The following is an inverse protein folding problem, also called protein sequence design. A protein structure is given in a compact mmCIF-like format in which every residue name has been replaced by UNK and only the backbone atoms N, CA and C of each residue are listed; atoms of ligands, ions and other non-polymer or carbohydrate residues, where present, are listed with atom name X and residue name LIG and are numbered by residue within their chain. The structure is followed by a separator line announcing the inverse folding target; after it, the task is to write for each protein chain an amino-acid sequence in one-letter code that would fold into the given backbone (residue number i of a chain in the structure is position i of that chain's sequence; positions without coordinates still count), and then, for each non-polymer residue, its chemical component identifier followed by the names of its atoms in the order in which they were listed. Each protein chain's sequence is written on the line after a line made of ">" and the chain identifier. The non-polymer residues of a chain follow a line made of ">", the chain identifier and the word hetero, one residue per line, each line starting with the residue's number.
data_IF_197936094874
#
_entry.id   IF_197936094874
#
_cell.length_a   1.000
_cell.length_b   1.000
_cell.length_c   1.000
_cell.angle_alpha   90.00
_cell.angle_beta   90.00
_cell.angle_gamma   90.00
#
_symmetry.space_group_name_H-M   'P 1'
#
loop_
_entity.id
_entity.type
_entity.pdbx_description
1 polymer ?
#
# COMPACT_ATOMS: atom_id res chain seq x y z
N UNK A 1 -38.60 18.62 -24.21
CA UNK A 1 -39.39 19.34 -23.80
C UNK A 1 -39.30 19.50 -21.83
N UNK A 2 -38.28 20.23 -21.65
CA UNK A 2 -37.32 21.41 -21.83
C UNK A 2 -36.47 21.21 -21.27
N UNK A 3 -35.13 20.78 -21.38
CA UNK A 3 -33.77 21.80 -20.89
C UNK A 3 -33.67 22.19 -20.47
N UNK A 4 -32.65 22.62 -19.51
CA UNK A 4 -32.52 24.22 -18.49
C UNK A 4 -30.89 24.30 -18.44
N UNK A 5 -30.12 24.85 -18.84
CA UNK A 5 -28.43 25.11 -18.84
C UNK A 5 -28.56 26.10 -17.89
N UNK A 6 -27.25 25.47 -17.53
CA UNK A 6 -26.17 25.99 -16.84
C UNK A 6 -25.54 27.21 -17.35
N UNK A 7 -25.43 28.32 -16.54
CA UNK A 7 -24.77 29.32 -17.10
C UNK A 7 -23.40 29.25 -16.39
N UNK A 8 -22.22 29.56 -17.16
CA UNK A 8 -20.65 29.28 -16.89
C UNK A 8 -20.11 31.31 -16.57
N UNK A 9 -19.89 31.45 -16.12
CA UNK A 9 -19.31 32.56 -15.84
C UNK A 9 -17.74 32.85 -15.90
N UNK A 10 -17.28 33.41 -17.19
CA UNK A 10 -15.89 33.03 -17.79
C UNK A 10 -15.81 35.12 -16.48
N UNK A 11 -14.44 35.02 -16.07
CA UNK A 11 -14.33 36.33 -15.38
C UNK A 11 -12.85 36.35 -16.09
N UNK A 12 -12.44 37.02 -17.16
CA UNK A 12 -11.49 37.55 -17.40
C UNK A 12 -10.97 38.65 -16.70
N UNK A 13 -9.85 39.22 -16.39
CA UNK A 13 -8.94 39.89 -16.50
C UNK A 13 -8.20 40.52 -15.13
N UNK A 14 -7.18 41.08 -14.79
CA UNK A 14 -6.70 41.51 -13.85
C UNK A 14 -5.01 41.46 -13.60
N UNK A 15 -3.92 41.68 -14.33
CA UNK A 15 -2.69 41.90 -14.29
C UNK A 15 -2.47 42.98 -14.03
N UNK A 16 -2.31 43.50 -12.32
CA UNK A 16 -1.02 44.11 -11.74
C UNK A 16 -0.11 44.08 -11.21
N UNK A 17 1.04 44.70 -11.41
CA UNK A 17 2.72 44.77 -11.09
C UNK A 17 2.20 45.54 -9.68
N UNK A 18 2.76 45.09 -8.51
CA UNK A 18 2.89 46.31 -7.63
C UNK A 18 4.19 45.92 -6.90
N UNK A 19 5.50 46.77 -6.48
CA UNK A 19 7.05 46.28 -6.27
C UNK A 19 6.66 46.88 -5.32
N UNK A 20 8.02 45.99 -3.97
CA UNK A 20 8.81 46.39 -2.74
C UNK A 20 8.03 46.91 -1.48
N UNK A 21 8.10 46.43 -0.52
CA UNK A 21 8.56 46.85 0.89
C UNK A 21 9.28 45.44 1.52
N UNK A 22 10.44 45.42 1.84
CA UNK A 22 11.16 44.32 2.85
C UNK A 22 11.32 45.25 4.36
N UNK A 23 10.51 44.59 5.03
CA UNK A 23 10.63 44.88 6.24
C UNK A 23 10.88 43.65 7.18
N UNK A 24 12.01 43.72 7.55
CA UNK A 24 12.75 42.38 8.18
C UNK A 24 12.42 42.57 9.83
N UNK A 25 12.38 41.54 10.16
CA UNK A 25 11.56 41.17 11.33
C UNK A 25 12.59 39.60 11.29
N UNK A 26 13.75 39.36 12.31
CA UNK A 26 14.33 38.42 12.84
C UNK A 26 14.14 38.45 13.91
N UNK A 27 13.85 37.01 14.39
CA UNK A 27 13.88 36.23 15.98
C UNK A 27 12.65 34.95 15.56
N UNK A 28 13.20 34.08 16.02
CA UNK A 28 14.12 32.93 16.62
C UNK A 28 14.85 31.86 15.79
N UNK A 29 15.68 31.64 15.71
CA UNK A 29 17.21 30.60 15.44
C UNK A 29 16.69 29.48 15.98
N UNK A 30 15.80 28.52 15.81
CA UNK A 30 15.80 27.41 15.92
C UNK A 30 17.27 26.69 16.51
N UNK A 31 17.24 26.13 16.98
CA UNK A 31 18.45 25.34 17.54
C UNK A 31 19.28 24.38 16.29
N UNK A 32 20.21 24.28 16.35
CA UNK A 32 20.69 22.98 15.23
C UNK A 32 19.97 22.16 15.70
N UNK A 33 19.77 21.22 14.91
CA UNK A 33 19.00 19.80 15.27
C UNK A 33 20.26 18.80 15.80
N UNK A 34 20.04 18.82 16.81
CA UNK A 34 20.63 17.69 18.33
C UNK A 34 20.78 15.97 16.66
N UNK A 35 21.78 15.97 16.60
CA UNK A 35 21.33 14.93 15.81
C UNK A 35 21.44 13.57 16.71
N UNK A 36 19.96 12.94 16.64
CA UNK A 36 19.39 11.45 17.34
C UNK A 36 20.54 10.67 16.79
N UNK A 37 20.97 9.59 17.66
CA UNK A 37 21.54 8.79 17.21
C UNK A 37 20.60 7.82 16.13
N UNK A 38 21.05 7.30 14.87
CA UNK A 38 20.66 6.38 14.19
C UNK A 38 19.66 5.34 14.48
N UNK A 39 18.48 5.30 15.24
CA UNK A 39 17.49 4.48 15.41
C UNK A 39 17.58 3.31 14.88
N UNK A 40 18.51 3.11 13.66
CA UNK A 40 18.66 2.05 12.85
C UNK A 40 19.89 0.90 12.99
N UNK A 41 19.84 0.61 14.05
CA UNK A 41 20.79 -0.19 14.67
C UNK A 41 19.61 -1.59 15.61
N UNK A 42 18.54 -1.94 14.97
CA UNK A 42 17.86 -2.89 15.64
C UNK A 42 18.41 -3.79 14.94
N UNK A 43 18.83 -4.79 15.70
CA UNK A 43 19.68 -5.96 15.08
C UNK A 43 18.71 -6.68 14.51
N UNK A 44 18.74 -6.65 12.76
CA UNK A 44 18.33 -7.79 11.88
C UNK A 44 18.13 -9.13 12.19
N UNK A 45 16.98 -9.68 12.81
CA UNK A 45 17.02 -11.19 13.37
C UNK A 45 17.38 -11.73 11.96
N UNK A 46 17.97 -13.10 12.32
CA UNK A 46 18.23 -13.77 11.38
C UNK A 46 17.17 -14.06 10.57
N UNK A 47 16.87 -14.14 8.96
CA UNK A 47 15.92 -14.42 8.17
C UNK A 47 15.59 -15.68 8.73
N UNK A 48 14.01 -15.56 8.99
CA UNK A 48 13.46 -17.18 9.34
C UNK A 48 13.47 -18.18 7.38
N UNK A 49 13.52 -19.05 7.81
CA UNK A 49 14.16 -19.93 6.46
C UNK A 49 12.60 -20.44 5.36
N UNK A 50 11.80 -19.80 5.90
CA UNK A 50 10.38 -19.23 5.35
C UNK A 50 9.99 -17.90 4.33
N UNK A 51 10.90 -16.93 5.23
CA UNK A 51 10.82 -15.85 4.85
C UNK A 51 10.21 -15.60 3.06
N UNK A 52 10.99 -15.73 2.18
CA UNK A 52 11.02 -15.56 0.75
C UNK A 52 9.36 -16.18 0.85
N UNK A 53 9.00 -17.23 1.16
CA UNK A 53 7.63 -17.30 0.62
C UNK A 53 6.57 -16.61 1.42
N UNK A 54 6.91 -16.10 2.73
CA UNK A 54 6.02 -15.29 3.63
C UNK A 54 6.21 -13.73 2.39
N UNK A 55 7.16 -13.40 1.90
CA UNK A 55 6.75 -12.24 1.02
C UNK A 55 6.07 -12.66 -0.21
N UNK A 56 6.28 -14.14 -0.80
CA UNK A 56 5.19 -14.42 -2.04
C UNK A 56 3.73 -14.05 -1.76
N UNK A 57 3.96 -14.76 -0.34
CA UNK A 57 2.34 -15.00 0.12
C UNK A 57 1.68 -13.50 0.30
N UNK A 58 2.78 -13.14 1.15
CA UNK A 58 1.37 -11.73 1.28
C UNK A 58 1.61 -10.51 0.08
N UNK A 59 2.28 -10.88 -1.30
CA UNK A 59 2.27 -10.29 -2.77
C UNK A 59 0.98 -11.07 -3.35
N UNK A 60 0.76 -12.53 -3.26
CA UNK A 60 -0.55 -12.87 -3.82
C UNK A 60 -1.93 -11.96 -2.87
N UNK A 61 -1.64 -11.94 -1.47
CA UNK A 61 -2.59 -11.90 -0.87
C UNK A 61 -2.80 -10.42 -1.27
N UNK A 62 -1.83 -9.31 -1.27
CA UNK A 62 -2.34 -7.65 -2.01
C UNK A 62 -2.99 -7.75 -3.62
N UNK A 63 -2.51 -8.85 -4.73
CA UNK A 63 -2.96 -9.02 -5.33
C UNK A 63 -4.47 -9.59 -5.15
N UNK A 64 -4.89 -10.58 -4.88
CA UNK A 64 -6.18 -11.29 -4.43
C UNK A 64 -7.28 -10.19 -3.99
N UNK A 65 -6.42 -9.23 -2.78
CA UNK A 65 -7.36 -8.12 -1.88
C UNK A 65 -7.84 -7.65 -3.34
N UNK A 66 -7.19 -6.96 -4.16
CA UNK A 66 -7.50 -6.07 -5.70
C UNK A 66 -8.23 -6.61 -6.36
N UNK A 67 -8.27 -7.83 -7.18
CA UNK A 67 -9.26 -8.84 -7.99
C UNK A 67 -10.47 -8.59 -7.48
N UNK A 68 -10.42 -9.34 -6.03
CA UNK A 68 -11.66 -9.36 -5.40
C UNK A 68 -12.80 -8.45 -5.59
N UNK A 69 -12.05 -7.30 -4.83
CA UNK A 69 -13.10 -6.12 -4.74
C UNK A 69 -13.11 -5.36 -6.37
N UNK A 70 -12.23 -5.56 -6.93
CA UNK A 70 -13.09 -5.22 -8.92
C UNK A 70 -13.62 -5.84 -9.25
N UNK A 71 -13.88 -7.43 -8.61
CA UNK A 71 -15.31 -8.23 -9.28
C UNK A 71 -16.19 -8.49 -8.69
N UNK A 72 -16.12 -8.13 -7.32
CA UNK A 72 -17.39 -8.84 -6.30
C UNK A 72 -17.97 -7.39 -6.36
N UNK A 73 -19.30 -7.54 -6.68
CA UNK A 73 -20.44 -6.62 -6.27
C UNK A 73 -20.24 -5.84 -4.80
N UNK A 74 -19.94 -6.60 -3.80
CA UNK A 74 -19.68 -6.09 -2.04
C UNK A 74 -18.27 -5.68 -1.87
N UNK A 75 -17.44 -5.16 -1.33
CA UNK A 75 -16.06 -4.84 -1.07
C UNK A 75 -15.51 -5.99 0.12
N UNK A 76 -14.93 -6.64 0.15
CA UNK A 76 -14.26 -7.28 1.37
C UNK A 76 -12.83 -6.61 1.76
N UNK A 77 -13.02 -6.57 3.09
CA UNK A 77 -11.80 -6.08 3.92
C UNK A 77 -11.09 -7.33 4.56
N UNK A 78 -11.65 -8.41 4.46
CA UNK A 78 -10.95 -9.74 5.53
C UNK A 78 -9.52 -9.93 4.61
N UNK A 79 -8.99 -9.92 3.15
CA UNK A 79 -7.66 -10.32 2.90
C UNK A 79 -7.04 -9.09 3.67
N UNK A 80 -7.29 -7.51 3.38
CA UNK A 80 -6.11 -6.98 4.30
C UNK A 80 -6.14 -6.83 5.74
N UNK A 81 -7.46 -7.30 6.37
CA UNK A 81 -7.37 -7.97 7.76
C UNK A 81 -6.75 -8.97 7.87
N UNK A 82 -6.49 -10.18 7.38
CA UNK A 82 -5.78 -11.20 7.77
C UNK A 82 -4.53 -10.77 7.02
N UNK A 83 -4.08 -10.10 6.31
CA UNK A 83 -2.61 -10.44 6.12
C UNK A 83 -2.14 -9.20 7.05
N UNK A 84 -2.96 -8.20 7.93
CA UNK A 84 -2.32 -7.10 8.90
C UNK A 84 -2.36 -8.58 9.57
N UNK A 85 -3.04 -8.96 10.26
CA UNK A 85 -2.62 -10.14 11.61
C UNK A 85 -1.70 -10.70 11.25
N UNK A 86 -1.34 -11.65 10.45
CA UNK A 86 0.01 -12.34 9.90
C UNK A 86 0.89 -11.41 9.69
N UNK A 87 0.77 -10.34 9.72
CA UNK A 87 2.06 -9.26 9.74
C UNK A 87 2.53 -9.21 11.23
N UNK A 88 1.74 -9.05 12.04
CA UNK A 88 1.91 -8.72 13.36
C UNK A 88 2.04 -9.70 14.15
N UNK A 89 1.79 -11.35 13.65
CA UNK A 89 2.21 -12.25 13.77
C UNK A 89 3.62 -12.49 13.94
N UNK A 90 4.04 -12.72 12.32
CA UNK A 90 5.13 -12.59 11.57
C UNK A 90 6.34 -11.81 12.07
N UNK A 91 6.01 -10.32 12.08
CA UNK A 91 6.95 -9.74 12.22
C UNK A 91 6.83 -8.62 13.85
N UNK A 92 6.47 -9.37 14.54
CA UNK A 92 6.81 -8.94 15.70
C UNK A 92 7.84 -8.41 16.57
N UNK A 93 8.10 -7.09 16.68
CA UNK A 93 9.75 -6.23 17.07
C UNK A 93 10.46 -5.95 16.03
N UNK A 94 9.99 -6.81 14.95
CA UNK A 94 10.81 -6.83 13.60
C UNK A 94 10.33 -5.28 12.88
N UNK A 95 11.13 -4.02 12.78
CA UNK A 95 9.87 -3.06 12.15
C UNK A 95 10.52 -3.52 10.49
N UNK A 96 11.87 -3.84 10.22
CA UNK A 96 12.23 -4.05 9.03
C UNK A 96 12.02 -5.21 7.95
N UNK A 97 11.26 -6.30 9.27
CA UNK A 97 10.54 -7.30 8.45
C UNK A 97 9.06 -7.29 8.04
N UNK A 98 8.46 -6.34 9.28
CA UNK A 98 7.17 -5.95 8.87
C UNK A 98 7.02 -5.07 7.16
N UNK A 99 7.98 -3.95 7.32
CA UNK A 99 7.74 -2.87 6.31
C UNK A 99 8.50 -3.81 4.69
N UNK A 100 9.28 -5.39 4.85
CA UNK A 100 9.13 -5.95 3.43
C UNK A 100 7.96 -6.70 3.04
N UNK A 101 7.38 -7.20 4.48
CA UNK A 101 5.67 -7.95 3.82
C UNK A 101 4.74 -7.34 3.33
N UNK A 102 4.85 -5.80 4.06
CA UNK A 102 3.82 -4.57 3.55
C UNK A 102 4.15 -4.50 2.40
N UNK A 103 5.23 -4.20 1.95
CA UNK A 103 5.53 -3.75 0.83
C UNK A 103 5.55 -4.90 -0.16
N UNK A 104 5.54 -6.21 -0.03
CA UNK A 104 5.01 -6.99 -0.97
C UNK A 104 3.74 -7.09 -1.50
N UNK A 105 2.76 -6.82 -0.28
CA UNK A 105 1.52 -6.73 -0.39
C UNK A 105 0.98 -5.56 -1.81
N UNK A 106 1.50 -4.52 -0.94
CA UNK A 106 1.34 -2.93 -1.76
C UNK A 106 1.55 -2.93 -3.43
N UNK A 107 3.16 -4.13 -3.38
CA UNK A 107 3.26 -4.38 -4.76
C UNK A 107 2.38 -5.26 -5.52
N UNK A 108 1.75 -6.36 -4.95
CA UNK A 108 1.01 -6.93 -5.93
C UNK A 108 -0.41 -6.10 -5.94
N UNK A 109 -1.41 -5.77 -5.00
CA UNK A 109 -2.55 -4.89 -5.26
C UNK A 109 -2.10 -3.65 -6.14
N UNK A 110 -0.74 -3.00 -6.55
CA UNK A 110 -0.74 -2.08 -7.47
C UNK A 110 -0.43 -2.94 -8.79
N UNK A 111 0.09 -4.16 -9.15
CA UNK A 111 0.16 -4.88 -10.07
C UNK A 111 -0.96 -5.07 -10.95
N UNK A 112 -1.61 -5.95 -10.47
CA UNK A 112 -3.34 -5.82 -10.72
C UNK A 112 -3.96 -4.31 -10.80
N UNK A 113 -4.13 -3.33 -9.99
CA UNK A 113 -4.46 -2.00 -10.49
C UNK A 113 -3.99 -1.18 -11.10
N UNK A 114 -2.63 -1.62 -11.64
CA UNK A 114 -2.04 -0.38 -12.78
C UNK A 114 -2.46 -1.01 -14.34
N UNK A 115 -3.53 -2.62 -14.54
CA UNK A 115 -4.04 -2.80 -15.69
C UNK A 115 -5.36 -3.06 -16.26
N UNK A 116 -5.77 -3.48 -14.69
CA UNK A 116 -7.72 -3.92 -14.47
C UNK A 116 -8.25 -2.37 -13.83
N UNK A 117 -9.27 -1.70 -14.45
CA UNK A 117 -10.27 -0.66 -14.00
C UNK A 117 -11.52 -1.21 -13.51
N UNK A 118 -11.89 -2.44 -14.27
CA UNK A 118 -13.19 -3.04 -14.59
C UNK A 118 -12.95 -4.47 -14.38
N UNK A 119 -14.27 -5.36 -13.43
CA UNK A 119 -13.61 -6.59 -13.85
C UNK A 119 -13.85 -6.71 -15.04
N UNK A 120 -13.23 -7.85 -15.17
CA UNK A 120 -12.92 -8.68 -17.22
C UNK A 120 -12.80 -9.89 -16.45
N UNK A 121 -13.04 -11.05 -17.96
CA UNK A 121 -13.14 -12.45 -17.77
C UNK A 121 -11.23 -12.83 -16.82
N UNK A 122 -10.65 -12.42 -18.34
CA UNK A 122 -9.01 -12.75 -17.26
C UNK A 122 -8.64 -11.92 -16.10
N UNK A 123 -9.29 -11.08 -15.37
CA UNK A 123 -9.41 -10.62 -14.18
C UNK A 123 -9.62 -11.56 -13.16
N UNK A 124 -10.98 -12.41 -13.34
CA UNK A 124 -11.76 -13.04 -12.30
C UNK A 124 -10.82 -14.42 -12.44
N UNK A 125 -10.09 -14.84 -14.09
CA UNK A 125 -9.19 -15.92 -14.13
C UNK A 125 -8.00 -15.89 -13.17
N UNK A 126 -7.47 -14.65 -13.14
CA UNK A 126 -6.57 -14.29 -12.19
C UNK A 126 -6.74 -14.46 -10.45
N UNK A 127 -7.38 -14.15 -10.56
CA UNK A 127 -8.02 -14.35 -9.27
C UNK A 127 -8.17 -15.55 -8.52
N UNK A 128 -8.75 -16.24 -9.61
CA UNK A 128 -8.68 -18.02 -9.36
C UNK A 128 -7.31 -18.68 -8.95
N UNK A 129 -6.55 -18.16 -10.03
CA UNK A 129 -5.54 -18.61 -9.72
C UNK A 129 -4.14 -18.21 -8.60
N UNK A 130 -4.72 -16.88 -8.66
CA UNK A 130 -3.95 -16.10 -7.55
C UNK A 130 -4.10 -17.06 -5.99
N UNK A 131 -5.64 -17.09 -5.92
CA UNK A 131 -6.03 -18.16 -4.90
C UNK A 131 -5.64 -19.07 -4.62
N UNK A 132 -5.93 -19.73 -5.41
CA UNK A 132 -5.22 -21.10 -5.60
C UNK A 132 -3.68 -21.10 -5.41
N UNK A 133 -2.61 -20.84 -5.84
CA UNK A 133 -1.12 -20.77 -5.53
C UNK A 133 -1.13 -20.03 -4.18
N UNK A 134 -1.74 -19.15 -3.46
CA UNK A 134 -1.74 -18.69 -2.22
C UNK A 134 -1.75 -19.95 -1.21
N UNK A 135 -3.32 -20.49 -1.40
CA UNK A 135 -3.66 -21.59 -0.61
C UNK A 135 -2.48 -22.52 -1.11
N UNK A 136 -1.82 -22.79 -1.66
CA UNK A 136 -1.02 -24.00 -1.77
C UNK A 136 0.24 -23.32 -1.14
N UNK A 137 0.50 -21.83 -1.40
CA UNK A 137 1.81 -21.41 -0.66
C UNK A 137 1.54 -21.34 0.81
N UNK A 138 0.21 -21.04 1.60
CA UNK A 138 0.16 -20.98 3.05
C UNK A 138 0.30 -22.26 3.37
N UNK A 139 -0.45 -23.43 2.59
CA UNK A 139 -0.35 -24.97 3.22
C UNK A 139 0.99 -25.03 3.18
N UNK A 140 1.80 -25.57 2.44
CA UNK A 140 3.90 -25.38 2.52
C UNK A 140 4.49 -25.11 3.82
N UNK A 141 4.02 -23.55 3.97
CA UNK A 141 4.98 -23.32 5.07
C UNK A 141 4.35 -23.34 6.15
N UNK A 142 2.89 -24.06 6.38
CA UNK A 142 2.52 -24.22 7.65
C UNK A 142 3.03 -26.24 7.41
N UNK A 143 2.81 -26.92 6.72
CA UNK A 143 3.32 -28.20 6.31
C UNK A 143 4.73 -28.38 6.67
N UNK A 144 5.88 -27.68 7.13
CA UNK A 144 7.38 -27.29 6.56
C UNK A 144 7.60 -26.58 8.14
N UNK A 145 7.00 -25.47 8.39
CA UNK A 145 7.13 -24.82 9.62
C UNK A 145 6.20 -24.19 10.51
N UNK A 146 4.78 -25.41 10.38
CA UNK A 146 4.19 -25.04 11.57
C UNK A 146 4.26 -25.40 12.71
N UNK A 147 4.68 -25.35 13.79
CA UNK A 147 4.14 -26.00 15.08
C UNK A 147 3.44 -26.41 15.51
#
# INVERSE_FOLDING_TARGET
>A
MIDTPRPSALFLTGFLLMATTVAAAQEKQSAPPATAPPADAAEEGKPAPYDQRLIRLAEILGSVHYLRNLCLDQLEDGWRRSTQELIEKEAAGEPKRRERITAAFNRGYRTFASVYTKCTEPATMAEERYRAEGATLASEIVARFGN
#
